data_IF_277306646302
#
_entry.id   IF_277306646302
#
_cell.length_a   1.000
_cell.length_b   1.000
_cell.length_c   1.000
_cell.angle_alpha   90.00
_cell.angle_beta   90.00
_cell.angle_gamma   90.00
#
_symmetry.space_group_name_H-M   'P 1'
#
loop_
_entity.id
_entity.type
_entity.pdbx_description
1 polymer ?
#
# COMPACT_ATOMS: atom_id res chain seq x y z
N UNK A 1 -8.77 -6.11 -16.15
CA UNK A 1 -8.75 -6.66 -14.96
C UNK A 1 -7.82 -7.09 -13.88
N UNK A 2 -6.98 -7.64 -14.02
CA UNK A 2 -5.75 -8.11 -13.95
C UNK A 2 -4.98 -7.50 -12.89
N UNK A 3 -4.81 -6.17 -13.74
CA UNK A 3 -4.26 -4.63 -12.96
C UNK A 3 -4.54 -4.00 -11.87
N UNK A 4 -6.26 -3.92 -11.85
CA UNK A 4 -7.08 -3.83 -10.97
C UNK A 4 -6.86 -4.68 -9.71
N UNK A 5 -7.47 -5.35 -10.31
CA UNK A 5 -7.68 -6.84 -9.12
C UNK A 5 -6.04 -6.93 -8.32
N UNK A 6 -5.01 -7.10 -8.56
CA UNK A 6 -3.57 -6.51 -8.24
C UNK A 6 -3.34 -5.28 -7.23
N UNK A 7 -3.86 -4.51 -7.54
CA UNK A 7 -3.75 -3.11 -6.62
C UNK A 7 -4.67 -3.03 -5.88
N UNK A 8 -6.03 -3.90 -6.20
CA UNK A 8 -7.01 -3.38 -4.76
C UNK A 8 -7.00 -4.83 -3.65
N UNK A 9 -6.40 -6.23 -4.37
CA UNK A 9 -5.56 -7.32 -3.43
C UNK A 9 -4.73 -6.78 -2.12
N UNK A 10 -3.52 -6.07 -2.84
CA UNK A 10 -2.50 -5.60 -2.16
C UNK A 10 -3.19 -4.52 -1.71
N UNK A 11 -3.43 -3.59 -1.53
CA UNK A 11 -4.13 -2.23 -1.09
C UNK A 11 -5.03 -3.11 0.31
N UNK A 12 -5.77 -4.14 -0.03
CA UNK A 12 -6.45 -4.37 1.16
C UNK A 12 -5.94 -5.31 2.37
N UNK A 13 -4.64 -6.32 1.77
CA UNK A 13 -4.38 -7.01 2.46
C UNK A 13 -3.03 -6.18 3.18
N UNK A 14 -2.45 -4.69 2.92
CA UNK A 14 -1.88 -3.78 3.82
C UNK A 14 -2.70 -3.53 4.81
N UNK A 15 -4.10 -3.79 5.06
CA UNK A 15 -4.58 -3.22 6.38
C UNK A 15 -4.31 -4.77 7.20
N UNK A 16 -4.08 -5.71 7.29
CA UNK A 16 -3.82 -7.11 7.84
C UNK A 16 -2.44 -6.86 9.05
N UNK A 17 -1.08 -5.45 9.27
CA UNK A 17 -0.75 -4.99 10.28
C UNK A 17 -1.64 -4.06 11.01
N UNK A 18 -2.21 -3.47 10.85
CA UNK A 18 -3.33 -2.84 11.80
C UNK A 18 -4.36 -3.53 12.28
N UNK A 19 -4.52 -4.72 12.31
CA UNK A 19 -5.35 -5.58 12.92
C UNK A 19 -4.49 -6.24 13.89
N UNK A 20 -3.00 -6.30 14.27
CA UNK A 20 -2.55 -6.80 15.03
C UNK A 20 -1.57 -5.78 15.86
N UNK A 21 -2.34 -5.59 17.62
CA UNK A 21 -1.50 -4.48 18.01
C UNK A 21 0.10 -4.89 18.40
N UNK A 22 0.59 -6.35 18.43
CA UNK A 22 2.13 -6.51 17.92
C UNK A 22 2.89 -6.41 16.95
N UNK A 23 2.22 -5.86 16.05
CA UNK A 23 2.81 -5.76 14.60
C UNK A 23 3.90 -4.18 14.66
N UNK A 24 5.15 -4.57 14.73
CA UNK A 24 6.50 -3.74 14.31
C UNK A 24 6.25 -3.18 13.27
N UNK A 25 7.07 -1.46 13.26
CA UNK A 25 6.93 -0.45 12.63
C UNK A 25 7.78 -1.33 11.47
N UNK A 26 8.51 -1.80 11.26
CA UNK A 26 9.43 -2.56 10.57
C UNK A 26 9.21 -3.53 9.65
N UNK A 27 8.35 -4.33 10.59
CA UNK A 27 7.42 -5.31 10.09
C UNK A 27 6.16 -4.86 8.63
N UNK A 28 5.63 -3.67 9.56
CA UNK A 28 4.56 -3.23 8.57
C UNK A 28 4.79 -2.56 7.40
N UNK A 29 6.68 -2.07 7.65
CA UNK A 29 6.91 -1.33 6.49
C UNK A 29 7.35 -2.75 5.33
N UNK A 30 7.84 -3.31 5.61
CA UNK A 30 8.48 -4.83 5.35
C UNK A 30 6.97 -5.26 4.26
N UNK A 31 6.27 -5.11 5.01
CA UNK A 31 4.67 -6.28 4.55
C UNK A 31 4.08 -5.36 3.42
N UNK A 32 4.07 -3.84 3.80
CA UNK A 32 3.93 -2.93 2.71
C UNK A 32 4.88 -3.08 1.27
N UNK A 33 5.53 -3.39 1.37
CA UNK A 33 6.83 -3.81 0.28
C UNK A 33 6.16 -5.21 -0.62
N UNK A 34 5.91 -6.20 0.43
CA UNK A 34 5.73 -7.55 -0.02
C UNK A 34 4.62 -7.32 -0.82
N UNK A 35 3.45 -6.52 -0.28
CA UNK A 35 2.14 -6.48 -1.15
C UNK A 35 2.60 -5.53 -2.56
N UNK A 36 3.23 -4.90 -2.36
CA UNK A 36 3.36 -3.92 -3.61
C UNK A 36 4.45 -4.89 -4.66
N UNK A 37 5.14 -5.38 -4.04
CA UNK A 37 5.93 -6.45 -5.24
C UNK A 37 4.77 -7.27 -5.39
N UNK A 38 4.32 -8.06 -5.07
CA UNK A 38 2.80 -8.73 -5.38
C UNK A 38 2.04 -8.23 -6.52
N UNK A 39 1.79 -7.02 -6.08
CA UNK A 39 0.60 -6.11 -6.82
C UNK A 39 1.21 -5.80 -8.29
N UNK A 40 3.10 -5.74 -8.43
CA UNK A 40 4.07 -5.77 -9.48
C UNK A 40 3.84 -7.23 -10.30
N UNK A 41 3.91 -8.46 -9.56
CA UNK A 41 4.21 -9.42 -9.88
C UNK A 41 2.53 -9.92 -10.86
N UNK A 42 1.24 -9.87 -9.98
CA UNK A 42 0.29 -10.18 -10.57
C UNK A 42 -0.47 -9.38 -11.29
N UNK A 43 0.16 -8.27 -11.29
CA UNK A 43 -0.11 -7.09 -12.52
C UNK A 43 0.41 -7.18 -14.05
N UNK A 44 1.43 -8.01 -14.01
CA UNK A 44 1.99 -8.50 -14.82
C UNK A 44 2.88 -7.55 -16.37
N UNK A 45 2.02 -6.15 -16.25
CA UNK A 45 2.91 -5.04 -17.13
C UNK A 45 2.88 -3.76 -16.19
N UNK A 46 3.56 -3.08 -16.50
CA UNK A 46 3.52 -1.64 -15.63
C UNK A 46 3.47 -1.97 -14.17
N UNK A 47 4.18 -2.80 -13.27
CA UNK A 47 4.37 -3.23 -11.86
C UNK A 47 4.56 -1.99 -11.32
N UNK A 48 5.40 -1.16 -11.98
CA UNK A 48 5.74 -0.25 -11.05
C UNK A 48 4.74 0.95 -10.64
N UNK A 49 3.74 1.11 -11.49
CA UNK A 49 2.32 1.66 -11.52
C UNK A 49 1.11 1.05 -10.04
N UNK A 50 1.47 0.02 -10.25
CA UNK A 50 1.06 -1.78 -9.45
C UNK A 50 1.42 -1.09 -8.17
N UNK A 51 2.39 -1.04 -7.88
CA UNK A 51 3.27 -1.23 -6.59
C UNK A 51 2.56 0.48 -5.86
N UNK A 52 3.39 1.78 -6.84
CA UNK A 52 2.44 2.92 -5.90
C UNK A 52 1.23 2.71 -6.09
N UNK A 53 0.35 2.89 -6.83
CA UNK A 53 -1.06 2.56 -6.89
C UNK A 53 -1.82 1.86 -5.27
N UNK A 54 -1.08 0.42 -5.26
CA UNK A 54 -1.36 -0.44 -4.20
C UNK A 54 -1.21 0.57 -2.63
N UNK A 55 0.06 0.87 -2.31
CA UNK A 55 0.53 1.63 -1.43
C UNK A 55 -0.44 3.09 -1.20
N UNK A 56 -0.75 3.40 -2.68
CA UNK A 56 -1.70 5.13 -2.08
C UNK A 56 -2.88 4.30 -1.14
N UNK A 57 -3.43 3.56 -2.61
CA UNK A 57 -4.83 2.61 -2.33
C UNK A 57 -4.84 2.03 -0.32
N UNK A 58 -3.71 1.68 -0.29
CA UNK A 58 -3.14 1.14 1.23
C UNK A 58 -3.47 2.35 2.48
N UNK A 59 -2.80 3.21 2.05
CA UNK A 59 -2.88 4.45 3.10
C UNK A 59 -4.31 4.76 3.21
N UNK A 60 -4.80 5.12 1.71
CA UNK A 60 -6.77 5.71 1.67
C UNK A 60 -7.10 5.19 3.02
N UNK A 61 -6.98 3.84 2.72
CA UNK A 61 -7.42 2.51 3.10
C UNK A 61 -7.37 2.85 5.02
N UNK A 62 -6.19 3.31 5.45
CA UNK A 62 -6.06 3.80 6.55
C UNK A 62 -6.37 4.76 6.98
N UNK A 63 -6.29 5.88 6.00
CA UNK A 63 -6.80 7.11 6.77
C UNK A 63 -8.59 6.95 7.11
N UNK A 64 -8.80 6.26 5.99
CA UNK A 64 -10.85 5.82 6.56
C UNK A 64 -10.82 4.88 7.34
N UNK A 65 -9.74 4.28 8.18
CA UNK A 65 -9.91 3.00 9.18
C UNK A 65 -10.13 4.23 10.71
N UNK A 66 -8.90 4.67 10.37
CA UNK A 66 -8.98 5.80 11.22
C UNK A 66 -10.15 6.99 11.56
N UNK A 67 -10.50 7.71 10.39
CA UNK A 67 -11.41 8.43 10.69
C UNK A 67 -13.02 7.72 11.04
N UNK A 68 -13.32 6.71 10.94
CA UNK A 68 -14.32 5.70 11.31
C UNK A 68 -13.91 5.24 12.93
N UNK A 69 -13.03 5.17 13.77
CA UNK A 69 -12.25 4.68 14.62
C UNK A 69 -12.99 5.64 16.01
N UNK A 70 -12.75 5.16 17.20
CA UNK A 70 -12.57 6.03 18.54
C UNK A 70 -12.05 7.39 18.70
N UNK A 71 -10.98 7.28 17.69
CA UNK A 71 -10.01 8.34 17.69
C UNK A 71 -10.60 10.02 17.36
N UNK A 72 -11.39 9.66 16.03
CA UNK A 72 -11.83 10.23 15.27
C UNK A 72 -12.96 11.77 16.40
N UNK A 73 -13.66 10.84 17.32
CA UNK A 73 -14.37 11.38 18.19
C UNK A 73 -14.21 12.96 18.81
N UNK A 74 -14.79 14.25 18.41
CA UNK A 74 -14.07 15.14 18.81
C UNK A 74 -12.73 16.26 18.05
N UNK A 75 -12.25 15.77 17.09
CA UNK A 75 -11.33 16.15 16.33
C UNK A 75 -11.68 17.48 15.92
N UNK A 76 -11.17 18.74 15.27
CA UNK A 76 -11.50 19.81 14.90
C UNK A 76 -11.53 19.61 13.42
N UNK A 77 -12.20 20.71 12.27
CA UNK A 77 -11.91 20.48 11.27
C UNK A 77 -10.38 20.58 10.64
N UNK A 78 -9.81 22.03 10.98
CA UNK A 78 -8.16 22.06 10.83
C UNK A 78 -7.30 20.89 11.31
N UNK A 79 -7.70 20.29 12.59
CA UNK A 79 -6.72 19.03 12.91
C UNK A 79 -6.86 18.16 11.96
N UNK A 80 -7.90 17.47 11.00
CA UNK A 80 -7.98 16.95 9.93
C UNK A 80 -7.69 16.81 8.94
N UNK A 81 -7.61 18.64 8.65
CA UNK A 81 -7.14 18.66 7.38
C UNK A 81 -5.99 18.95 7.55
N UNK A 82 -5.04 19.15 8.57
CA UNK A 82 -3.35 18.83 8.22
C UNK A 82 -3.02 17.34 8.82
N UNK A 83 -4.15 16.58 9.83
CA UNK A 83 -3.38 15.36 9.51
C UNK A 83 -3.72 14.60 8.20
N UNK A 84 -4.50 14.95 7.28
CA UNK A 84 -4.78 14.11 6.07
C UNK A 84 -3.62 14.84 5.32
N UNK A 85 -3.03 15.77 5.58
CA UNK A 85 -2.01 16.50 4.23
C UNK A 85 -0.89 15.99 4.78
N UNK A 86 -1.07 15.38 6.01
CA UNK A 86 0.69 14.59 7.05
C UNK A 86 0.53 13.29 6.42
N UNK A 87 -0.59 12.91 6.68
CA UNK A 87 -0.94 11.45 5.81
C UNK A 87 -0.23 11.46 4.30
N UNK A 88 -0.75 11.63 3.72
CA UNK A 88 -0.39 12.51 2.22
C UNK A 88 0.92 12.32 2.27
N UNK A 89 2.02 13.48 2.61
CA UNK A 89 3.50 13.69 2.76
C UNK A 89 3.60 11.92 2.95
N UNK A 90 3.46 12.05 4.17
CA UNK A 90 4.19 10.27 4.98
C UNK A 90 3.88 9.19 4.01
N UNK A 91 3.18 9.07 3.27
CA UNK A 91 3.11 8.23 2.00
C UNK A 91 3.50 8.31 0.87
N UNK A 92 4.21 9.25 0.63
CA UNK A 92 4.83 9.51 -0.75
C UNK A 92 5.92 8.88 -0.57
N UNK A 93 6.47 8.39 0.30
CA UNK A 93 8.01 7.81 0.52
C UNK A 93 8.21 6.31 0.31
N UNK A 94 6.95 5.84 0.83
CA UNK A 94 6.66 4.48 0.96
C UNK A 94 5.59 3.76 -0.94
N UNK A 95 5.24 4.80 -1.20
CA UNK A 95 4.88 4.76 -2.75
C UNK A 95 5.57 5.07 -3.40
N UNK A 96 7.02 5.20 -3.28
CA UNK A 96 7.94 5.14 -3.85
C UNK A 96 8.83 3.97 -3.75
N UNK A 97 8.90 3.48 -2.62
CA UNK A 97 9.46 2.30 -2.19
C UNK A 97 8.41 0.67 -3.12
N UNK A 98 6.98 1.46 -2.96
CA UNK A 98 5.59 0.50 -3.48
C UNK A 98 5.85 0.35 -5.02
N UNK A 99 6.19 1.88 -5.63
CA UNK A 99 6.75 1.39 -7.20
C UNK A 99 8.28 0.85 -7.22
N UNK A 100 9.39 0.73 -6.82
CA UNK A 100 10.55 -0.22 -6.59
C UNK A 100 10.07 -1.52 -6.35
N UNK A 101 9.50 -1.99 -5.06
CA UNK A 101 9.08 -3.30 -5.27
C UNK A 101 8.11 -3.73 -5.92
N UNK A 102 7.08 -2.89 -6.99
CA UNK A 102 6.59 -3.42 -7.71
C UNK A 102 6.94 -3.55 -8.83
N UNK A 103 7.89 -2.69 -9.48
CA UNK A 103 8.84 -2.94 -10.84
C UNK A 103 9.87 -4.55 -10.48
N UNK A 104 9.94 -4.61 -9.03
CA UNK A 104 10.60 -5.89 -8.97
C UNK A 104 9.80 -7.12 -8.95
N UNK A 105 8.73 -6.85 -9.03
CA UNK A 105 7.66 -8.24 -8.86
C UNK A 105 7.20 -8.04 -10.09
N UNK A 106 7.61 -7.77 -11.27
CA UNK A 106 6.86 -7.42 -12.49
C UNK A 106 8.38 -8.58 -13.15
N UNK A 107 9.48 -7.60 -12.99
CA UNK A 107 10.73 -8.18 -13.07
C UNK A 107 10.92 -9.62 -12.63
N UNK A 108 10.50 -10.23 -11.71
CA UNK A 108 10.13 -11.70 -11.73
C UNK A 108 9.64 -12.41 -11.76
N UNK A 109 8.18 -11.97 -12.23
CA UNK A 109 7.11 -12.61 -12.94
C UNK A 109 7.69 -12.96 -14.45
N UNK A 110 8.18 -11.91 -14.88
CA UNK A 110 8.90 -12.50 -16.45
C UNK A 110 10.56 -13.13 -16.35
N UNK A 111 10.80 -13.09 -15.82
CA UNK A 111 11.72 -14.38 -15.32
C UNK A 111 11.25 -15.82 -15.04
N UNK A 112 10.35 -15.66 -13.99
CA UNK A 112 9.63 -17.03 -13.35
C UNK A 112 8.61 -17.55 -14.91
N UNK A 113 8.28 -17.14 -15.52
CA UNK A 113 7.19 -17.48 -16.58
C UNK A 113 8.15 -17.31 -17.68
N UNK A 114 8.76 -16.53 -18.27
CA UNK A 114 9.64 -16.35 -19.51
C UNK A 114 10.28 -17.41 -19.92
N UNK A 115 10.64 -18.20 -18.64
CA UNK A 115 11.97 -19.59 -18.86
C UNK A 115 10.69 -20.79 -19.53
N UNK A 116 9.97 -20.88 -20.36
CA UNK A 116 8.90 -21.73 -21.00
C UNK A 116 9.39 -20.92 -22.16
#
# INVERSE_FOLDING_TARGET
>A
MRFALAVIGAGVVQIIPYLVPSFTTIGAIAFVMFAALGAGFFAGRRGWLAGALSVLLGGALFGVVTLIGPSAAGESPLDMLQSETALVLAVVPYAIGGMLAGAAGEWLRSRALGRR
#
